data_IF_110901295611
#
_entry.id   IF_110901295611
#
_cell.length_a   1.000
_cell.length_b   1.000
_cell.length_c   1.000
_cell.angle_alpha   90.00
_cell.angle_beta   90.00
_cell.angle_gamma   90.00
#
_symmetry.space_group_name_H-M   'P 1'
#
loop_
_entity.id
_entity.type
_entity.pdbx_description
1 polymer ?
#
# COMPACT_ATOMS: atom_id res chain seq x y z
N UNK A 1 77.68 26.07 -9.77
CA UNK A 1 76.71 26.20 -9.01
C UNK A 1 75.38 27.19 -9.18
N UNK A 2 74.31 27.49 -8.99
CA UNK A 2 73.62 26.32 -7.88
C UNK A 2 71.98 26.25 -8.84
N UNK A 3 71.67 24.98 -8.79
CA UNK A 3 70.44 24.67 -9.52
C UNK A 3 69.33 24.57 -8.11
N UNK A 4 68.84 26.27 -8.64
CA UNK A 4 67.55 26.91 -7.40
C UNK A 4 66.34 25.78 -8.26
N UNK A 5 66.29 24.48 -7.76
CA UNK A 5 65.24 23.56 -7.92
C UNK A 5 63.97 24.41 -7.57
N UNK A 6 63.18 24.39 -8.12
CA UNK A 6 61.68 25.11 -8.28
C UNK A 6 60.97 24.84 -6.79
N UNK A 7 61.01 25.41 -5.98
CA UNK A 7 60.46 24.50 -4.54
C UNK A 7 58.81 24.36 -4.77
N UNK A 8 58.73 25.50 -5.19
CA UNK A 8 57.19 25.49 -5.98
C UNK A 8 56.88 24.25 -6.80
N UNK A 9 57.70 23.72 -7.85
CA UNK A 9 57.40 22.35 -8.53
C UNK A 9 57.28 21.43 -7.64
N UNK A 10 58.30 21.22 -6.90
CA UNK A 10 58.35 20.11 -6.05
C UNK A 10 57.11 20.08 -4.62
N UNK A 11 56.65 21.03 -4.61
CA UNK A 11 55.16 21.20 -3.88
C UNK A 11 54.42 20.69 -4.42
N UNK A 12 54.13 21.45 -5.90
CA UNK A 12 53.21 21.10 -6.63
C UNK A 12 53.11 19.38 -7.23
N UNK A 13 54.01 19.12 -7.27
CA UNK A 13 54.28 17.17 -7.19
C UNK A 13 53.84 16.70 -6.33
N UNK A 14 54.58 17.40 -4.82
CA UNK A 14 54.22 16.54 -3.63
C UNK A 14 52.58 16.56 -3.24
N UNK A 15 51.54 17.74 -3.51
CA UNK A 15 50.11 17.87 -3.70
C UNK A 15 49.89 17.09 -4.47
N UNK A 16 49.94 17.08 -5.77
CA UNK A 16 49.72 16.08 -6.55
C UNK A 16 49.62 14.15 -6.35
N UNK A 17 50.91 14.69 -5.59
CA UNK A 17 51.03 13.19 -5.23
C UNK A 17 50.39 12.79 -4.35
N UNK A 18 50.12 13.49 -3.41
CA UNK A 18 48.91 13.34 -1.89
C UNK A 18 47.65 13.10 -2.22
N UNK A 19 47.29 14.23 -3.45
CA UNK A 19 45.84 14.06 -4.10
C UNK A 19 45.53 12.70 -4.66
N UNK A 20 46.77 12.13 -5.46
CA UNK A 20 46.64 10.63 -6.31
C UNK A 20 46.93 9.56 -5.18
N UNK A 21 47.54 9.79 -4.21
CA UNK A 21 47.38 8.35 -3.25
C UNK A 21 46.53 8.64 -2.14
N UNK A 22 45.74 9.62 -1.90
CA UNK A 22 44.38 9.97 -0.76
C UNK A 22 43.51 9.66 -1.85
N UNK A 23 43.47 10.14 -3.32
CA UNK A 23 42.24 9.81 -4.35
C UNK A 23 42.47 8.05 -4.71
N UNK A 24 42.44 7.49 -3.65
CA UNK A 24 41.36 6.02 -3.53
C UNK A 24 39.85 6.91 -3.44
N UNK A 25 39.23 6.50 -4.78
CA UNK A 25 38.03 6.71 -5.24
C UNK A 25 37.73 4.88 -4.22
N UNK A 26 37.63 5.07 -3.35
CA UNK A 26 37.01 4.03 -2.71
C UNK A 26 35.40 4.40 -3.40
N UNK A 27 34.81 2.90 -4.08
CA UNK A 27 33.18 3.35 -3.72
C UNK A 27 32.48 4.21 -3.36
N UNK A 28 31.86 5.47 -4.00
CA UNK A 28 30.58 5.58 -3.17
C UNK A 28 29.59 4.67 -2.88
N UNK A 29 29.65 3.45 -1.73
CA UNK A 29 28.67 2.75 -1.54
C UNK A 29 27.33 4.05 -0.88
N UNK A 30 26.23 3.96 -1.27
CA UNK A 30 25.46 4.91 -1.16
C UNK A 30 25.51 4.78 0.20
N UNK A 31 25.53 6.01 0.82
CA UNK A 31 25.59 6.40 2.91
C UNK A 31 24.23 5.69 3.71
N UNK A 32 23.12 5.24 2.64
CA UNK A 32 22.18 4.99 2.63
C UNK A 32 21.52 3.66 2.19
N UNK A 33 22.30 2.34 2.59
CA UNK A 33 21.44 0.94 2.11
C UNK A 33 20.70 0.50 3.17
N UNK A 34 20.08 1.17 4.17
CA UNK A 34 19.41 1.47 5.35
C UNK A 34 17.61 1.73 4.54
N UNK A 35 16.93 1.09 3.44
CA UNK A 35 16.00 1.93 3.21
C UNK A 35 14.84 1.34 4.46
N UNK A 36 15.19 2.02 6.05
CA UNK A 36 13.87 1.84 6.76
C UNK A 36 12.71 2.34 6.80
N UNK A 37 12.04 1.70 6.17
CA UNK A 37 10.52 2.20 6.19
C UNK A 37 9.36 1.67 7.30
N UNK A 38 8.64 2.33 7.87
CA UNK A 38 7.54 1.80 8.83
C UNK A 38 6.99 0.95 8.74
N UNK A 39 6.15 0.84 9.81
CA UNK A 39 5.38 -0.67 9.60
C UNK A 39 3.83 -0.01 9.41
N UNK A 40 2.95 -0.72 8.65
CA UNK A 40 1.49 -0.58 8.49
C UNK A 40 0.93 -1.54 9.49
N UNK A 41 0.59 -1.25 11.37
CA UNK A 41 -0.31 -2.27 12.08
C UNK A 41 -1.73 -2.11 12.39
N UNK A 42 -2.17 -3.32 12.66
CA UNK A 42 -3.65 -3.02 13.65
C UNK A 42 -3.73 -2.59 14.10
N UNK A 43 -4.71 -2.74 14.84
CA UNK A 43 -5.06 -2.23 16.35
C UNK A 43 -4.27 -2.53 17.43
N UNK A 44 -3.65 -3.60 17.01
CA UNK A 44 -3.17 -5.03 18.93
C UNK A 44 -1.60 -4.34 18.12
N UNK A 45 -1.41 -3.81 16.92
CA UNK A 45 0.23 -4.24 16.53
C UNK A 45 0.93 -4.66 15.81
N UNK A 46 0.27 -5.97 15.41
CA UNK A 46 0.58 -6.59 14.11
C UNK A 46 0.73 -6.35 13.08
N UNK A 47 1.83 -6.44 12.24
CA UNK A 47 2.28 -5.88 11.33
C UNK A 47 1.00 -6.26 10.13
N UNK A 48 0.43 -5.56 8.75
CA UNK A 48 -0.52 -5.79 8.37
C UNK A 48 0.35 -6.01 6.72
N UNK A 49 1.34 -5.40 6.66
CA UNK A 49 2.41 -5.35 5.69
C UNK A 49 3.93 -5.42 5.83
N UNK A 50 4.82 -6.78 4.86
CA UNK A 50 5.83 -7.28 4.90
C UNK A 50 6.86 -6.51 4.33
N UNK A 51 8.10 -5.82 5.11
CA UNK A 51 9.03 -5.62 4.40
C UNK A 51 10.17 -6.47 3.88
N UNK A 52 10.38 -6.33 2.90
CA UNK A 52 11.22 -7.24 2.01
C UNK A 52 12.34 -6.28 1.66
N UNK A 53 13.39 -6.50 2.21
CA UNK A 53 15.00 -5.87 1.32
C UNK A 53 15.12 -6.38 -0.03
N UNK A 54 15.62 -5.74 -1.02
CA UNK A 54 15.94 -6.33 -2.37
C UNK A 54 17.12 -5.57 -2.54
N UNK A 55 18.30 -6.35 -2.94
CA UNK A 55 19.58 -5.15 -2.97
C UNK A 55 19.94 -5.89 -4.57
N UNK A 56 20.16 -4.88 -5.18
CA UNK A 56 20.32 -5.29 -6.62
C UNK A 56 21.81 -4.53 -7.02
N UNK A 57 22.80 -5.78 -7.89
CA UNK A 57 24.21 -4.91 -8.06
C UNK A 57 24.24 -4.54 -9.34
N UNK A 58 25.40 -3.71 -9.64
CA UNK A 58 25.41 -3.12 -11.22
C UNK A 58 26.85 -3.04 -11.13
N UNK A 59 27.44 -2.98 -12.36
CA UNK A 59 29.36 -2.72 -12.23
C UNK A 59 29.75 -2.16 -13.47
N UNK A 60 30.33 -1.04 -13.31
CA UNK A 60 30.57 0.07 -14.25
C UNK A 60 31.67 -0.27 -15.05
N UNK A 61 31.58 -0.51 -16.32
CA UNK A 61 32.93 -0.44 -17.34
C UNK A 61 33.51 0.97 -17.82
N UNK A 62 34.18 1.83 -17.37
CA UNK A 62 34.53 2.83 -17.79
C UNK A 62 35.50 2.55 -19.24
N UNK A 63 36.11 1.63 -19.88
CA UNK A 63 36.58 1.44 -21.07
C UNK A 63 37.90 1.63 -21.25
N UNK A 64 38.62 1.10 -20.36
CA UNK A 64 40.32 1.16 -20.96
C UNK A 64 40.27 -0.51 -20.44
N UNK A 65 39.63 -1.50 -20.26
CA UNK A 65 39.91 -3.45 -20.45
C UNK A 65 39.85 -3.87 -21.34
N UNK A 66 41.16 -4.46 -21.90
CA UNK A 66 41.20 -5.66 -22.71
C UNK A 66 40.88 -6.90 -22.26
N UNK A 67 40.11 -7.27 -22.98
CA UNK A 67 38.96 -8.65 -22.65
C UNK A 67 39.21 -8.98 -20.91
N UNK A 68 38.05 -8.57 -20.78
CA UNK A 68 37.69 -8.95 -19.23
C UNK A 68 38.87 -9.76 -18.16
N UNK A 69 40.22 -9.00 -17.94
CA UNK A 69 41.14 -9.21 -16.86
C UNK A 69 41.13 -8.31 -15.97
N UNK A 70 40.36 -6.89 -16.25
CA UNK A 70 40.23 -5.70 -15.33
C UNK A 70 39.26 -5.84 -13.94
N UNK A 71 38.37 -7.42 -14.22
CA UNK A 71 36.90 -8.04 -13.76
C UNK A 71 37.68 -8.33 -12.03
N UNK A 72 37.19 -7.61 -11.21
CA UNK A 72 37.14 -7.75 -9.73
C UNK A 72 37.33 -9.44 -9.89
N UNK A 73 38.12 -10.57 -9.39
CA UNK A 73 37.20 -11.48 -8.65
C UNK A 73 36.16 -11.86 -8.41
N UNK A 74 35.44 -11.00 -7.17
CA UNK A 74 34.20 -11.01 -6.66
C UNK A 74 33.38 -10.77 -7.63
N UNK A 75 33.55 -10.10 -8.86
CA UNK A 75 32.38 -9.67 -9.86
C UNK A 75 31.74 -10.89 -10.96
N UNK A 76 33.26 -11.49 -11.35
CA UNK A 76 33.23 -12.57 -12.18
C UNK A 76 32.45 -13.64 -11.92
N UNK A 77 31.57 -14.17 -11.23
CA UNK A 77 30.71 -15.09 -10.49
C UNK A 77 29.42 -14.87 -11.00
N UNK A 78 28.99 -13.35 -11.62
CA UNK A 78 28.02 -13.17 -11.66
C UNK A 78 27.66 -12.57 -13.32
N UNK A 79 28.86 -12.47 -14.10
CA UNK A 79 28.92 -12.40 -15.18
C UNK A 79 28.64 -13.75 -15.80
N UNK A 80 27.67 -13.66 -17.14
CA UNK A 80 27.19 -14.85 -17.57
C UNK A 80 28.24 -15.29 -19.01
N UNK A 81 29.51 -14.23 -19.13
CA UNK A 81 30.47 -14.74 -19.97
C UNK A 81 31.32 -13.37 -20.10
N UNK A 82 32.90 -13.04 -20.14
CA UNK A 82 33.65 -12.29 -19.75
C UNK A 82 33.98 -11.51 -21.54
N UNK A 83 33.79 -12.10 -22.41
CA UNK A 83 33.47 -12.57 -23.91
C UNK A 83 32.59 -11.14 -24.70
N UNK A 84 31.23 -11.04 -24.21
CA UNK A 84 30.16 -10.34 -24.67
C UNK A 84 29.99 -9.38 -23.50
N UNK A 85 30.92 -8.53 -22.69
CA UNK A 85 31.27 -7.14 -21.93
C UNK A 85 31.04 -5.94 -22.95
N UNK A 86 29.96 -4.97 -22.58
CA UNK A 86 30.43 -4.23 -23.39
C UNK A 86 31.93 -3.34 -23.35
N UNK A 87 32.12 -2.01 -24.06
CA UNK A 87 33.31 -1.75 -23.71
C UNK A 87 33.13 -0.45 -22.65
N UNK A 88 31.94 0.14 -22.41
CA UNK A 88 31.69 0.87 -22.05
C UNK A 88 30.04 0.96 -21.35
N UNK A 89 29.76 0.93 -20.08
CA UNK A 89 28.25 0.83 -19.61
C UNK A 89 27.94 0.67 -18.34
N UNK A 90 26.48 0.21 -17.71
CA UNK A 90 26.50 -0.37 -16.53
C UNK A 90 25.83 -2.15 -17.23
N UNK A 91 26.38 -2.81 -16.33
CA UNK A 91 26.34 -4.14 -16.57
C UNK A 91 25.74 -4.38 -15.28
N UNK A 92 24.27 -5.00 -15.16
CA UNK A 92 23.47 -5.62 -13.84
C UNK A 92 24.17 -6.99 -13.93
N UNK A 93 24.42 -7.13 -12.37
CA UNK A 93 25.36 -7.95 -11.76
C UNK A 93 24.21 -9.19 -11.36
N UNK A 94 23.24 -8.25 -10.63
CA UNK A 94 22.46 -9.04 -10.03
C UNK A 94 20.97 -8.60 -10.00
N UNK A 95 19.31 -9.32 -9.72
CA UNK A 95 18.85 -8.71 -9.86
C UNK A 95 18.00 -9.09 -7.88
N UNK A 96 19.07 -9.86 -7.87
CA UNK A 96 18.22 -9.81 -5.94
C UNK A 96 19.60 -10.69 -5.06
N UNK A 97 20.12 -9.91 -4.38
CA UNK A 97 21.08 -10.58 -3.81
C UNK A 97 20.78 -10.43 -2.08
N UNK A 98 21.55 -11.12 -1.53
CA UNK A 98 21.83 -11.85 0.04
C UNK A 98 22.33 -10.78 0.49
N UNK A 99 22.00 -10.36 1.59
CA UNK A 99 22.96 -9.60 2.72
C UNK A 99 24.42 -9.82 2.74
N UNK A 100 25.14 -11.15 2.58
CA UNK A 100 26.77 -11.45 2.48
C UNK A 100 26.76 -10.83 1.21
N UNK A 101 26.03 -11.43 0.09
CA UNK A 101 26.63 -10.60 -1.00
C UNK A 101 26.54 -9.12 -1.35
N UNK A 102 25.88 -8.49 -0.56
CA UNK A 102 25.82 -7.05 -0.86
C UNK A 102 27.58 -6.69 0.09
N UNK A 103 27.48 -7.40 1.37
CA UNK A 103 28.87 -6.79 2.12
C UNK A 103 29.95 -6.97 1.18
N UNK A 104 30.26 -8.43 0.33
CA UNK A 104 31.36 -8.80 -0.64
C UNK A 104 31.70 -7.50 -1.49
N UNK A 105 30.25 -7.50 -2.06
CA UNK A 105 30.20 -6.41 -3.78
C UNK A 105 30.57 -5.01 -3.52
N UNK A 106 29.51 -4.80 -2.31
CA UNK A 106 30.09 -2.99 -1.67
C UNK A 106 31.57 -2.59 -1.55
N UNK A 107 32.37 -3.00 -1.52
CA UNK A 107 33.84 -2.88 -0.90
C UNK A 107 34.66 -3.07 -2.16
N UNK A 108 34.08 -4.08 -3.63
CA UNK A 108 34.38 -4.16 -5.43
C UNK A 108 34.68 -2.54 -5.60
N UNK A 109 35.64 -2.04 -6.34
CA UNK A 109 35.84 -0.99 -7.28
C UNK A 109 34.77 -1.42 -8.36
N UNK A 110 34.34 0.63 -8.73
CA UNK A 110 33.08 0.03 -9.54
C UNK A 110 31.98 -0.68 -10.01
N UNK A 111 31.82 -1.59 -9.02
CA UNK A 111 30.39 -2.03 -8.50
C UNK A 111 29.29 -1.04 -7.45
N UNK A 112 27.64 -0.61 -8.13
CA UNK A 112 26.99 -0.43 -7.64
C UNK A 112 26.37 -0.62 -6.86
N UNK A 113 25.54 -0.71 -5.65
CA UNK A 113 24.39 -1.08 -5.05
C UNK A 113 23.45 -0.74 -4.74
N UNK A 114 22.16 -0.90 -5.35
CA UNK A 114 20.81 -0.33 -5.18
C UNK A 114 19.85 -1.38 -4.45
N UNK A 115 19.85 -0.81 -3.09
CA UNK A 115 19.20 -1.33 -2.72
C UNK A 115 17.51 -0.55 -2.68
N UNK A 116 16.31 -1.48 -2.76
CA UNK A 116 14.79 -1.62 -2.67
C UNK A 116 14.24 -2.34 -1.57
N UNK A 117 12.91 -1.27 -1.44
CA UNK A 117 12.29 -2.50 -0.30
C UNK A 117 10.62 -2.56 -1.81
N UNK A 118 10.54 -3.86 -1.43
CA UNK A 118 9.55 -4.49 -1.82
C UNK A 118 8.15 -4.56 -0.72
N UNK A 119 7.32 -4.29 -0.71
CA UNK A 119 6.06 -4.37 0.98
C UNK A 119 4.77 -5.17 -0.12
N UNK A 120 4.49 -6.17 0.94
CA UNK A 120 3.96 -7.23 0.56
C UNK A 120 2.28 -7.10 1.86
N UNK A 121 1.53 -7.09 1.13
CA UNK A 121 0.58 -6.80 2.02
C UNK A 121 0.35 -8.80 2.86
N UNK A 122 0.10 -8.50 4.31
CA UNK A 122 -0.15 -9.91 4.46
C UNK A 122 -1.26 -10.47 3.97
N UNK A 123 -2.46 -10.15 3.60
CA UNK A 123 -3.72 -10.32 2.78
C UNK A 123 -3.93 -9.64 1.64
N UNK A 124 -3.86 -10.21 0.62
CA UNK A 124 -3.71 -9.81 -0.91
C UNK A 124 -5.03 -8.71 -0.82
N UNK A 125 -6.30 -9.26 -0.02
CA UNK A 125 -7.78 -8.60 0.02
C UNK A 125 -7.52 -7.40 0.58
N UNK A 126 -6.46 -6.88 1.48
CA UNK A 126 -6.39 -5.83 1.72
C UNK A 126 -5.13 -4.68 0.81
N UNK A 127 -4.82 -5.47 -0.30
CA UNK A 127 -4.35 -4.42 -1.35
C UNK A 127 -4.78 -3.35 -1.95
N UNK A 128 -6.09 -3.27 -2.03
CA UNK A 128 -6.56 -1.81 -2.56
C UNK A 128 -6.23 -1.09 -1.34
N UNK A 129 -6.35 -1.43 0.22
CA UNK A 129 -6.97 -0.30 1.10
C UNK A 129 -5.11 0.18 1.50
N UNK A 130 -4.09 -1.15 1.32
CA UNK A 130 -2.93 -0.51 1.77
C UNK A 130 -2.19 -0.02 0.15
N UNK A 131 -2.57 -0.12 -0.90
CA UNK A 131 -2.41 0.49 -1.79
C UNK A 131 -1.06 -0.32 -2.00
N UNK A 132 -0.26 0.70 -2.96
CA UNK A 132 1.66 0.03 -4.00
C UNK A 132 2.48 1.11 -3.84
N UNK A 133 3.50 0.69 -4.21
CA UNK A 133 5.01 1.44 -3.89
C UNK A 133 5.50 1.47 -5.03
N UNK A 134 6.01 2.15 -5.91
CA UNK A 134 7.18 2.67 -6.89
C UNK A 134 8.38 3.41 -6.52
N UNK A 135 10.22 2.62 -6.90
CA UNK A 135 11.05 3.34 -6.50
C UNK A 135 11.16 3.65 -4.60
N UNK A 136 10.78 2.95 -3.83
CA UNK A 136 10.53 3.05 -2.33
C UNK A 136 9.74 4.40 -2.18
N UNK A 137 8.87 4.63 -3.05
CA UNK A 137 7.60 6.07 -2.42
C UNK A 137 6.26 5.02 -2.74
N UNK A 138 5.33 5.48 -2.03
CA UNK A 138 4.18 5.14 -2.13
C UNK A 138 3.57 6.32 -2.50
N UNK A 139 2.60 5.10 -3.74
CA UNK A 139 1.82 5.85 -4.96
C UNK A 139 0.30 6.00 -4.75
N UNK A 140 -0.46 5.32 -4.04
CA UNK A 140 -1.75 4.57 -3.77
C UNK A 140 -1.72 4.27 -2.59
N UNK A 141 -3.02 4.24 -1.86
CA UNK A 141 -3.40 3.77 -0.46
C UNK A 141 -2.84 4.81 0.65
N UNK A 142 -2.80 3.65 1.58
CA UNK A 142 -2.12 4.24 3.21
C UNK A 142 -0.75 4.21 3.25
N UNK A 143 0.29 3.88 1.81
CA UNK A 143 1.63 3.80 1.18
C UNK A 143 1.94 5.34 0.90
N UNK A 144 0.74 5.92 0.04
CA UNK A 144 0.71 6.92 -0.37
C UNK A 144 0.47 8.58 0.71
N UNK A 145 -0.48 7.89 1.16
CA UNK A 145 -1.24 9.02 2.19
C UNK A 145 -0.10 8.87 3.90
N UNK A 146 0.05 8.30 4.37
CA UNK A 146 0.96 8.09 5.79
C UNK A 146 2.33 7.90 4.91
N UNK A 147 3.07 7.98 3.97
CA UNK A 147 4.02 8.41 3.00
C UNK A 147 5.00 9.16 4.13
N UNK A 148 4.81 9.94 4.32
CA UNK A 148 5.54 11.38 5.50
C UNK A 148 6.27 11.12 6.66
N UNK A 149 5.32 9.49 7.12
CA UNK A 149 5.57 9.61 8.26
C UNK A 149 6.39 7.79 8.16
N UNK A 150 5.62 7.11 7.27
CA UNK A 150 6.42 6.11 6.36
C UNK A 150 8.12 6.01 6.36
N UNK A 151 8.18 6.89 5.36
CA UNK A 151 9.80 7.14 4.46
C UNK A 151 10.52 7.21 6.21
N UNK A 152 10.22 8.02 7.54
CA UNK A 152 11.10 8.30 8.51
C UNK A 152 11.40 7.17 9.27
N UNK A 153 10.67 5.80 8.88
CA UNK A 153 11.02 4.89 9.83
C UNK A 153 9.80 4.56 11.05
N UNK A 154 8.88 5.42 11.24
CA UNK A 154 7.65 5.85 11.90
C UNK A 154 6.62 4.92 11.50
N UNK A 155 6.23 3.71 12.08
CA UNK A 155 5.23 2.75 12.42
C UNK A 155 3.77 3.87 11.74
N UNK A 156 2.45 3.40 11.59
CA UNK A 156 1.20 3.79 11.31
C UNK A 156 -0.02 2.66 12.41
N UNK A 157 -0.56 3.02 12.71
CA UNK A 157 -1.34 1.93 14.00
C UNK A 157 -3.02 2.50 13.04
N UNK A 158 -3.28 1.35 12.77
CA UNK A 158 -4.85 1.32 12.26
C UNK A 158 -5.64 0.95 12.60
N UNK A 159 -7.04 1.02 12.89
CA UNK A 159 -8.18 0.91 13.35
C UNK A 159 -8.35 -0.84 12.95
N UNK A 160 -8.11 -1.52 12.07
CA UNK A 160 -8.11 -2.64 11.12
C UNK A 160 -7.66 -3.74 12.48
N UNK A 161 -8.66 -4.98 13.17
CA UNK A 161 -8.35 -6.43 13.86
C UNK A 161 -7.81 -7.40 12.26
N UNK A 162 -6.98 -7.81 12.46
CA UNK A 162 -6.55 -8.93 11.71
C UNK A 162 -7.50 -10.21 12.01
N UNK A 163 -7.85 -10.55 13.23
CA UNK A 163 -8.96 -11.69 13.73
C UNK A 163 -9.84 -11.58 12.53
N UNK A 164 -10.33 -10.76 12.59
CA UNK A 164 -11.50 -10.11 12.04
C UNK A 164 -11.34 -10.17 9.97
N UNK A 165 -10.43 -10.03 9.56
CA UNK A 165 -9.10 -9.92 8.40
C UNK A 165 -9.38 -11.24 7.78
N UNK A 166 -8.97 -12.45 8.96
CA UNK A 166 -8.66 -13.64 8.72
C UNK A 166 -10.30 -14.39 8.60
N UNK A 167 -10.74 -13.94 9.55
CA UNK A 167 -12.77 -14.50 9.46
C UNK A 167 -13.12 -14.22 8.53
N UNK A 168 -13.24 -13.21 7.70
CA UNK A 168 -13.42 -12.44 6.46
C UNK A 168 -13.07 -13.35 4.86
N UNK A 169 -11.29 -13.35 5.06
CA UNK A 169 -10.61 -14.19 3.75
C UNK A 169 -11.14 -15.44 3.91
N UNK A 170 -11.14 -16.42 5.19
CA UNK A 170 -11.51 -18.03 4.92
C UNK A 170 -12.96 -17.96 4.70
N UNK A 171 -14.05 -16.96 5.40
CA UNK A 171 -15.34 -17.36 4.42
C UNK A 171 -15.59 -17.03 3.27
N UNK A 172 -15.20 -15.75 2.64
CA UNK A 172 -15.12 -15.87 1.21
C UNK A 172 -14.40 -17.07 0.69
N UNK A 173 -13.57 -17.66 0.64
CA UNK A 173 -12.58 -18.71 0.31
C UNK A 173 -13.79 -19.86 0.55
N UNK A 174 -14.68 -19.96 1.27
CA UNK A 174 -15.46 -21.12 1.51
C UNK A 174 -17.16 -20.87 0.71
N UNK A 175 -17.17 -19.68 1.16
CA UNK A 175 -18.25 -19.20 -0.05
C UNK A 175 -18.45 -18.85 -1.50
N UNK A 176 -17.86 -19.22 -2.14
CA UNK A 176 -17.74 -19.26 -3.77
C UNK A 176 -19.26 -18.91 -4.32
N UNK A 177 -20.42 -18.88 -3.32
CA UNK A 177 -21.92 -18.67 -4.36
C UNK A 177 -21.76 -17.38 -3.85
N UNK A 178 -21.25 -16.35 -3.13
CA UNK A 178 -21.38 -14.61 -3.09
C UNK A 178 -20.88 -13.99 -3.91
N UNK A 179 -19.93 -14.56 -4.44
CA UNK A 179 -18.88 -14.06 -5.33
C UNK A 179 -18.45 -12.07 -4.89
N UNK A 180 -18.23 -12.26 -3.27
CA UNK A 180 -17.84 -10.68 -2.32
C UNK A 180 -16.89 -10.07 -3.11
N UNK A 181 -17.29 -8.88 -4.19
CA UNK A 181 -15.65 -7.95 -4.43
C UNK A 181 -15.18 -7.24 -3.09
N UNK A 182 -16.33 -6.99 -2.12
CA UNK A 182 -15.94 -5.84 -0.60
C UNK A 182 -16.71 -5.99 0.54
N UNK A 183 -16.14 -6.10 1.26
CA UNK A 183 -16.72 -5.93 2.72
C UNK A 183 -16.03 -5.06 3.67
N UNK A 184 -16.19 -4.40 4.39
CA UNK A 184 -15.97 -3.54 5.22
C UNK A 184 -16.98 -3.76 6.42
N UNK A 185 -16.72 -3.31 7.35
CA UNK A 185 -17.51 -3.34 9.06
C UNK A 185 -16.72 -2.00 9.90
N UNK A 186 -17.72 -1.14 10.41
CA UNK A 186 -17.05 -0.02 10.82
C UNK A 186 -17.66 -0.11 12.70
N UNK A 187 -17.29 0.31 13.32
CA UNK A 187 -18.05 0.62 14.42
C UNK A 187 -18.93 1.89 14.37
N UNK A 188 -20.06 1.70 15.16
CA UNK A 188 -20.71 2.95 14.64
C UNK A 188 -20.41 4.13 16.39
N UNK A 189 -19.83 3.55 17.18
CA UNK A 189 -19.19 4.47 18.55
C UNK A 189 -18.05 5.05 18.02
N UNK A 190 -17.59 4.80 17.19
CA UNK A 190 -16.37 5.53 17.13
C UNK A 190 -15.94 5.63 15.22
N UNK A 191 -16.71 4.97 14.65
CA UNK A 191 -16.62 5.55 12.94
C UNK A 191 -15.19 4.39 12.68
N UNK A 192 -14.55 4.05 13.40
CA UNK A 192 -13.26 3.16 13.44
C UNK A 192 -13.58 2.19 12.04
N UNK A 193 -13.17 1.70 10.94
CA UNK A 193 -13.05 1.19 10.18
C UNK A 193 -12.55 -0.47 10.72
N UNK A 194 -12.90 -1.50 11.39
CA UNK A 194 -12.65 -2.23 12.06
C UNK A 194 -11.92 -4.09 10.90
N UNK A 195 -12.86 -3.86 10.14
CA UNK A 195 -12.74 -4.90 8.75
C UNK A 195 -13.03 -4.44 7.44
N UNK A 196 -11.55 -4.77 6.70
CA UNK A 196 -11.57 -5.01 5.30
C UNK A 196 -11.47 -5.93 4.86
N UNK A 197 -12.06 -5.78 3.45
CA UNK A 197 -11.92 -7.36 2.36
C UNK A 197 -12.19 -6.08 1.26
N UNK A 198 -10.56 -6.37 0.42
CA UNK A 198 -11.42 -6.04 -0.85
C UNK A 198 -10.66 -7.29 -2.07
N UNK A 199 -11.57 -7.18 -3.38
CA UNK A 199 -10.93 -8.12 -4.42
C UNK A 199 -10.59 -6.70 -5.61
N UNK A 200 -9.82 -6.85 -6.79
CA UNK A 200 -9.06 -6.12 -7.60
C UNK A 200 -8.19 -5.16 -6.66
N UNK A 201 -7.82 -3.77 -7.75
CA UNK A 201 -6.70 -3.09 -7.73
C UNK A 201 -7.54 -1.60 -6.74
N UNK A 202 -8.58 -1.68 -6.60
CA UNK A 202 -9.52 -0.37 -6.58
C UNK A 202 -9.81 -0.32 -5.24
N UNK A 203 -10.02 0.56 -4.20
CA UNK A 203 -10.44 0.49 -3.06
C UNK A 203 -12.33 1.17 -3.01
N UNK A 204 -12.94 -0.55 -2.99
CA UNK A 204 -14.58 -0.42 -3.19
C UNK A 204 -15.12 0.83 -2.33
N UNK A 205 -15.09 0.99 -1.35
CA UNK A 205 -15.53 2.16 -0.31
C UNK A 205 -14.89 3.70 -0.98
N UNK A 206 -14.44 3.93 -2.05
CA UNK A 206 -14.16 5.02 -3.02
C UNK A 206 -14.74 5.05 -4.41
N UNK A 207 -15.13 3.69 -4.43
CA UNK A 207 -15.81 4.05 -6.24
C UNK A 207 -16.97 4.30 -6.30
N UNK A 208 -17.06 5.60 -7.37
CA UNK A 208 -18.61 6.12 -7.29
C UNK A 208 -19.90 5.22 -7.14
N UNK A 209 -20.88 5.15 -6.79
CA UNK A 209 -22.15 4.77 -7.01
C UNK A 209 -22.88 6.19 -7.66
N UNK A 210 -23.93 5.61 -8.38
CA UNK A 210 -24.82 6.52 -8.75
C UNK A 210 -26.32 5.78 -7.79
N UNK A 211 -26.75 7.00 -7.48
CA UNK A 211 -28.39 6.79 -6.85
C UNK A 211 -29.43 7.77 -6.70
N UNK A 212 -30.34 7.02 -6.87
CA UNK A 212 -31.40 8.32 -6.69
C UNK A 212 -31.55 8.85 -5.53
N UNK A 213 -32.16 10.71 -5.84
CA UNK A 213 -31.88 11.42 -4.87
C UNK A 213 -33.03 11.65 -3.84
N UNK A 214 -33.97 10.46 -4.22
CA UNK A 214 -35.22 9.89 -3.51
C UNK A 214 -34.32 8.99 -2.18
N UNK A 215 -33.68 8.13 -2.71
CA UNK A 215 -33.45 6.66 -1.70
C UNK A 215 -31.91 7.24 -1.20
N UNK A 216 -31.37 8.34 -1.07
CA UNK A 216 -30.37 9.13 -0.66
C UNK A 216 -30.84 10.42 0.10
N UNK A 217 -31.63 10.73 0.84
CA UNK A 217 -32.20 11.58 1.88
C UNK A 217 -31.44 12.66 2.84
N UNK A 218 -29.88 11.87 2.65
CA UNK A 218 -29.34 12.46 3.69
C UNK A 218 -28.19 13.79 3.11
N UNK A 219 -28.41 14.75 3.78
CA UNK A 219 -27.60 15.73 3.15
C UNK A 219 -26.23 15.79 2.98
N UNK A 220 -25.36 15.00 2.91
CA UNK A 220 -24.32 14.92 3.17
C UNK A 220 -23.64 14.96 1.59
N UNK A 221 -22.65 16.09 1.83
CA UNK A 221 -22.55 16.89 0.56
C UNK A 221 -21.22 16.40 0.47
N UNK A 222 -20.18 16.19 1.67
CA UNK A 222 -19.22 15.44 1.53
C UNK A 222 -18.71 14.67 2.51
N UNK A 223 -17.91 13.31 2.30
CA UNK A 223 -16.65 12.41 3.27
C UNK A 223 -15.29 13.56 3.33
N UNK A 224 -14.87 13.43 4.41
CA UNK A 224 -13.62 13.55 4.86
C UNK A 224 -13.23 11.93 5.24
N UNK A 225 -12.07 11.59 5.12
CA UNK A 225 -11.46 10.16 5.70
C UNK A 225 -9.74 10.50 5.26
N UNK A 226 -9.37 9.63 5.67
CA UNK A 226 -7.60 9.40 6.00
C UNK A 226 -7.17 9.44 4.22
N UNK A 227 -7.75 8.56 3.58
CA UNK A 227 -6.90 8.37 2.33
C UNK A 227 -7.53 8.92 0.84
N UNK A 228 -8.21 10.17 1.46
CA UNK A 228 -8.71 11.41 0.24
C UNK A 228 -10.16 12.40 1.13
N UNK A 229 -10.98 12.88 0.24
CA UNK A 229 -12.14 13.74 0.19
C UNK A 229 -13.02 13.78 -1.03
N UNK A 230 -14.58 13.23 -0.43
CA UNK A 230 -15.31 12.72 -1.92
C UNK A 230 -16.10 13.59 -1.52
N UNK A 231 -16.68 14.23 -2.75
CA UNK A 231 -17.99 15.09 -2.76
C UNK A 231 -18.94 14.38 -3.19
N UNK A 232 -20.60 14.75 -2.53
CA UNK A 232 -21.36 14.37 -4.02
C UNK A 232 -21.55 15.08 -4.66
N UNK A 233 -21.88 14.56 -5.84
CA UNK A 233 -22.43 15.18 -7.17
C UNK A 233 -23.55 15.35 -7.80
N UNK A 234 -24.89 16.48 -8.27
CA UNK A 234 -26.03 16.22 -8.20
C UNK A 234 -25.50 16.01 -10.22
N UNK A 235 -26.31 14.84 -10.21
CA UNK A 235 -26.66 14.35 -11.55
C UNK A 235 -27.68 14.56 -12.52
N UNK A 236 -28.69 15.37 -12.32
CA UNK A 236 -30.13 15.36 -12.78
C UNK A 236 -31.13 14.57 -11.63
N UNK A 237 -31.35 13.61 -11.59
CA UNK A 237 -32.20 13.15 -10.45
C UNK A 237 -31.70 11.70 -9.78
N UNK A 238 -30.17 12.22 -10.10
CA UNK A 238 -29.19 11.20 -9.66
C UNK A 238 -27.73 12.10 -8.85
N UNK A 239 -27.87 11.42 -7.93
CA UNK A 239 -26.68 11.90 -6.76
C UNK A 239 -25.00 10.78 -7.32
N UNK A 240 -24.12 11.07 -7.56
CA UNK A 240 -22.78 10.25 -7.15
C UNK A 240 -22.53 10.93 -6.21
N UNK A 241 -22.46 9.53 -5.24
CA UNK A 241 -21.12 9.37 -3.77
C UNK A 241 -20.73 8.26 -3.98
N UNK A 242 -19.99 8.04 -2.94
CA UNK A 242 -18.92 6.56 -2.47
C UNK A 242 -20.07 6.00 -1.51
N UNK A 243 -19.91 4.54 -1.36
CA UNK A 243 -20.46 3.98 -0.11
C UNK A 243 -19.95 4.48 1.15
N UNK A 244 -18.04 5.37 1.71
CA UNK A 244 -17.88 6.05 2.64
C UNK A 244 -19.52 7.05 2.87
N UNK A 245 -19.77 7.91 1.99
CA UNK A 245 -21.39 8.68 1.99
C UNK A 245 -22.48 8.26 2.75
N UNK A 246 -22.44 6.74 2.02
CA UNK A 246 -23.99 6.15 3.43
C UNK A 246 -23.31 5.75 4.71
N UNK A 247 -21.62 5.22 4.46
CA UNK A 247 -21.71 5.01 6.05
C UNK A 247 -21.49 6.02 6.84
N UNK A 248 -20.94 7.30 6.12
CA UNK A 248 -21.17 8.61 6.89
C UNK A 248 -22.65 9.15 7.34
N UNK A 249 -23.74 9.03 6.40
CA UNK A 249 -25.09 8.83 6.76
C UNK A 249 -25.69 8.13 7.92
N UNK A 250 -25.16 6.97 7.84
CA UNK A 250 -25.66 5.65 8.91
C UNK A 250 -25.03 5.79 10.43
N UNK A 251 -24.10 6.90 10.15
CA UNK A 251 -22.83 7.23 11.68
C UNK A 251 -23.85 8.33 11.96
N UNK A 252 -24.27 9.24 11.43
CA UNK A 252 -24.81 10.43 11.73
C UNK A 252 -26.38 10.44 12.12
N UNK A 253 -26.92 9.26 11.03
CA UNK A 253 -28.38 8.94 11.69
C UNK A 253 -28.11 8.35 13.38
N UNK A 254 -27.52 7.63 13.51
CA UNK A 254 -27.40 6.72 14.54
C UNK A 254 -26.81 7.74 15.69
N UNK A 255 -25.78 8.88 15.23
CA UNK A 255 -25.23 9.24 16.67
C UNK A 255 -25.97 11.07 16.81
N UNK A 256 -26.71 11.33 15.71
CA UNK A 256 -27.49 12.47 16.41
C UNK A 256 -26.78 13.55 15.36
N UNK A 257 -25.49 13.21 15.35
CA UNK A 257 -24.49 14.41 14.88
C UNK A 257 -23.60 14.07 13.88
N UNK A 258 -23.39 14.86 12.92
CA UNK A 258 -21.83 14.59 11.76
C UNK A 258 -20.94 13.58 12.20
N UNK A 259 -20.93 12.70 11.50
CA UNK A 259 -19.62 11.68 11.94
C UNK A 259 -18.70 11.22 11.12
N UNK A 260 -17.29 11.37 10.77
CA UNK A 260 -17.04 11.18 9.89
C UNK A 260 -16.49 9.31 10.30
N UNK A 261 -16.41 8.63 9.05
CA UNK A 261 -15.36 7.40 9.23
C UNK A 261 -13.66 7.67 8.69
N UNK A 262 -13.40 6.74 10.03
CA UNK A 262 -11.96 6.73 10.05
C UNK A 262 -11.23 5.38 9.84
N UNK A 263 -9.88 5.28 9.62
CA UNK A 263 -8.77 4.23 9.84
C UNK A 263 -8.14 4.26 10.31
N UNK A 264 -7.77 5.07 11.74
CA UNK A 264 -7.06 5.22 12.56
C UNK A 264 -7.68 5.15 13.57
N UNK A 265 -7.15 4.48 14.67
CA UNK A 265 -7.77 3.92 15.90
C UNK A 265 -8.04 5.63 16.90
N UNK A 266 -9.47 5.71 17.52
CA UNK A 266 -10.10 6.38 18.53
C UNK A 266 -9.97 6.11 19.96
N UNK A 267 -9.66 6.61 20.82
CA UNK A 267 -9.84 6.36 22.21
C UNK A 267 -10.80 6.57 22.76
N UNK A 268 -11.68 7.32 22.39
CA UNK A 268 -13.13 7.71 23.13
C UNK A 268 -14.22 7.45 21.78
N UNK A 269 -15.26 7.04 22.76
CA UNK A 269 -16.51 6.65 21.82
C UNK A 269 -16.96 8.40 21.39
N UNK A 270 -16.92 8.85 20.12
CA UNK A 270 -17.69 9.72 19.72
C UNK A 270 -19.02 9.93 19.36
N UNK A 271 -19.99 8.38 19.75
CA UNK A 271 -21.11 8.38 19.93
C UNK A 271 -21.69 8.39 21.09
N UNK A 272 -21.78 9.34 21.52
CA UNK A 272 -22.98 9.07 23.33
C UNK A 272 -24.14 8.11 23.80
N UNK A 273 -24.85 7.82 22.77
CA UNK A 273 -25.99 6.95 22.68
C UNK A 273 -27.05 6.26 21.37
N UNK A 274 -25.89 5.36 21.21
CA UNK A 274 -27.17 4.28 20.36
C UNK A 274 -28.59 3.88 20.81
N UNK A 275 -29.48 4.99 20.43
CA UNK A 275 -30.56 5.31 21.02
C UNK A 275 -31.78 4.18 20.87
N UNK A 276 -31.72 3.17 19.95
CA UNK A 276 -32.26 1.94 19.26
C UNK A 276 -31.56 0.86 19.04
N UNK A 277 -32.10 -0.03 19.20
CA UNK A 277 -31.87 -0.97 18.29
C UNK A 277 -32.04 -0.83 16.71
N UNK A 278 -31.20 -0.29 16.48
CA UNK A 278 -31.75 0.26 14.68
C UNK A 278 -31.15 -0.90 13.78
N UNK A 279 -32.22 -2.00 13.55
CA UNK A 279 -31.73 -2.94 12.00
C UNK A 279 -32.17 -1.72 11.04
N UNK A 280 -31.26 -0.74 10.55
CA UNK A 280 -31.02 -0.53 9.00
C UNK A 280 -30.70 -1.45 8.19
N UNK A 281 -31.24 -1.74 7.54
CA UNK A 281 -30.83 -2.26 5.84
C UNK A 281 -30.87 -1.15 4.55
N UNK A 282 -30.15 -1.24 3.61
CA UNK A 282 -30.23 -0.63 2.04
C UNK A 282 -29.21 -1.68 1.72
N UNK A 283 -30.35 -1.79 0.46
CA UNK A 283 -29.65 -2.98 -1.03
C UNK A 283 -29.92 -1.77 -2.13
N UNK A 284 -28.75 -1.39 -2.98
CA UNK A 284 -28.72 -0.66 -3.93
C UNK A 284 -28.30 -1.15 -5.09
N UNK A 285 -28.52 -1.35 -5.89
CA UNK A 285 -28.48 -2.01 -7.25
C UNK A 285 -27.51 -0.47 -7.94
N UNK A 286 -26.04 -0.75 -8.47
CA UNK A 286 -25.74 0.38 -9.24
C UNK A 286 -25.04 -0.37 -10.54
N UNK A 287 -24.67 0.36 -11.52
CA UNK A 287 -24.37 -0.15 -12.73
C UNK A 287 -25.15 -1.53 -13.35
N UNK A 288 -24.58 -2.12 -13.98
CA UNK A 288 -25.51 -3.27 -14.83
C UNK A 288 -25.55 -4.61 -13.86
N UNK A 289 -24.73 -5.22 -13.24
CA UNK A 289 -24.33 -6.16 -12.52
C UNK A 289 -24.00 -5.91 -10.87
N UNK A 290 -23.47 -4.87 -10.69
CA UNK A 290 -23.06 -4.34 -8.99
C UNK A 290 -24.04 -4.10 -8.36
N UNK A 291 -24.05 -4.62 -6.43
CA UNK A 291 -24.55 -4.15 -6.06
C UNK A 291 -23.69 -3.80 -4.56
N UNK A 292 -24.62 -2.91 -3.64
CA UNK A 292 -24.08 -2.17 -2.39
C UNK A 292 -24.99 -2.99 -1.22
N UNK A 293 -24.61 -3.56 -0.16
CA UNK A 293 -25.72 -3.89 0.59
C UNK A 293 -24.54 -3.25 1.87
N UNK A 294 -25.38 -2.31 2.59
CA UNK A 294 -25.61 -2.19 3.80
C UNK A 294 -26.32 -2.60 4.93
N UNK A 295 -25.88 -2.69 6.47
CA UNK A 295 -26.88 -3.14 6.94
C UNK A 295 -26.29 -2.66 8.65
N UNK A 296 -26.98 -2.10 9.82
CA UNK A 296 -26.76 -2.07 11.19
C UNK A 296 -26.92 -3.59 11.56
N UNK A 297 -26.39 -3.99 12.43
CA UNK A 297 -26.17 -4.50 13.66
C UNK A 297 -25.44 -4.77 14.73
N UNK A 298 -26.10 -4.25 15.69
CA UNK A 298 -25.67 -4.36 17.12
C UNK A 298 -24.82 -2.98 17.18
N UNK A 299 -23.62 -3.36 17.01
CA UNK A 299 -22.74 -1.71 17.55
C UNK A 299 -21.76 -1.30 15.71
N UNK A 300 -22.37 -2.20 14.91
CA UNK A 300 -21.50 -2.14 13.51
C UNK A 300 -22.79 -1.80 12.79
N UNK A 301 -21.83 -0.99 11.57
CA UNK A 301 -22.34 -0.68 10.18
C UNK A 301 -21.44 -2.02 9.40
N UNK A 302 -22.13 -2.81 8.19
CA UNK A 302 -21.49 -3.90 7.49
C UNK A 302 -21.90 -3.20 5.95
N UNK A 303 -20.82 -3.02 5.58
CA UNK A 303 -20.93 -2.59 4.18
C UNK A 303 -20.24 -4.01 3.36
N UNK A 304 -21.38 -4.32 2.34
CA UNK A 304 -21.19 -5.69 1.34
C UNK A 304 -20.78 -5.13 -0.22
N UNK A 305 -20.23 -5.41 -1.00
CA UNK A 305 -20.21 -5.41 -2.57
C UNK A 305 -19.74 -6.18 -3.43
N UNK A 306 -20.66 -6.95 -4.70
CA UNK A 306 -20.14 -7.68 -5.48
C UNK A 306 -21.11 -7.86 -6.89
N UNK A 307 -20.66 -9.23 -7.59
CA UNK A 307 -21.50 -8.51 -8.56
C UNK A 307 -22.33 -9.94 -8.19
N UNK A 308 -23.58 -9.70 -9.83
CA UNK A 308 -24.90 -10.36 -10.28
C UNK A 308 -24.04 -11.13 -10.75
N UNK A 309 -23.55 -12.40 -10.81
CA UNK A 309 -23.03 -13.80 -11.59
C UNK A 309 -24.95 -14.19 -11.72
N UNK A 310 -25.39 -14.05 -12.65
CA UNK A 310 -26.28 -15.12 -12.97
C UNK A 310 -25.52 -17.08 -13.24
N UNK A 311 -25.77 -17.50 -12.58
CA UNK A 311 -25.51 -19.05 -13.24
C UNK A 311 -26.68 -19.37 -14.20
N UNK A 312 -26.26 -19.48 -15.50
CA UNK A 312 -26.81 -20.19 -16.70
C UNK A 312 -28.96 -19.98 -16.45
N UNK A 313 -29.26 -18.73 -16.83
CA UNK A 313 -30.33 -18.88 -17.28
C UNK A 313 -31.58 -17.96 -16.08
N UNK A 314 -30.89 -17.83 -14.74
CA UNK A 314 -31.67 -17.77 -13.88
C UNK A 314 -31.05 -16.56 -13.07
N UNK A 315 -31.99 -14.95 -13.08
CA UNK A 315 -31.57 -13.83 -12.45
C UNK A 315 -31.42 -13.99 -10.83
N UNK A 316 -30.58 -13.46 -10.45
CA UNK A 316 -30.23 -13.95 -9.05
C UNK A 316 -31.45 -12.70 -8.29
N UNK A 317 -32.42 -13.17 -7.44
CA UNK A 317 -32.81 -12.45 -6.70
C UNK A 317 -32.60 -11.31 -5.83
N UNK A 318 -32.88 -10.20 -5.53
CA UNK A 318 -32.60 -8.92 -4.95
C UNK A 318 -32.91 -9.81 -3.36
N UNK A 319 -33.61 -10.82 -3.10
CA UNK A 319 -34.04 -11.39 -1.31
C UNK A 319 -33.24 -12.50 -1.60
N UNK A 320 -32.70 -13.54 -2.12
CA UNK A 320 -31.52 -14.28 -1.81
C UNK A 320 -30.20 -13.62 -0.96
N UNK A 321 -30.43 -12.52 -1.86
CA UNK A 321 -28.99 -11.81 -1.40
C UNK A 321 -29.22 -11.04 -0.22
N UNK A 322 -30.10 -10.68 0.29
CA UNK A 322 -30.59 -10.12 1.50
C UNK A 322 -30.49 -11.73 2.70
N UNK A 323 -31.18 -12.69 2.27
CA UNK A 323 -31.17 -13.73 3.49
C UNK A 323 -29.49 -14.46 3.26
N UNK A 324 -28.61 -14.20 2.34
CA UNK A 324 -27.26 -14.84 2.33
C UNK A 324 -26.19 -13.74 3.03
N UNK A 325 -26.53 -12.59 3.20
CA UNK A 325 -25.84 -11.96 3.89
C UNK A 325 -26.57 -11.43 4.92
N UNK A 326 -27.44 -11.51 5.67
CA UNK A 326 -27.96 -11.91 7.01
C UNK A 326 -27.25 -13.12 7.60
N UNK A 327 -27.00 -13.93 6.66
CA UNK A 327 -26.56 -15.24 7.39
C UNK A 327 -25.09 -14.76 7.25
N UNK A 328 -24.29 -14.74 6.10
CA UNK A 328 -22.87 -14.13 6.55
C UNK A 328 -22.51 -12.88 7.76
N UNK A 329 -23.70 -12.14 8.15
CA UNK A 329 -23.29 -11.17 9.18
C UNK A 329 -24.14 -12.19 10.46
N UNK A 330 -24.20 -12.88 10.65
CA UNK A 330 -24.75 -13.80 11.43
C UNK A 330 -23.41 -14.69 11.95
N UNK A 331 -21.85 -14.96 10.36
CA UNK A 331 -20.69 -15.62 11.21
C UNK A 331 -19.61 -14.36 11.29
N UNK A 332 -19.79 -13.72 11.16
CA UNK A 332 -18.91 -12.16 11.36
C UNK A 332 -19.17 -11.54 12.48
#
# INVERSE_FOLDING_TARGET
>A
MKCRLNLCLVFCILILGVTFLLGFARGKGYPHLECKRGYILDRKGEPLVLNKENYQAFFLIRGKSLLGEDVPPQVKPYLSGTLDLPKKGLVLLSNSLTLDEVKVLKEVKDVIIKGSMERRPLYQSLSPLIGRMAESEGYSGMEKVFEPILKNGKSVLTSLDTNFLKKIYYLNKSYKALDLNGVALFSLKTGELIGYYGQGEKNFLEEPILIAKEDFPAKIKKVNWELGSYEAREEGNLLRITPLHLVKAYLARVCGSEFEPTILPQEDSRCPSISEPLELESLIAYGKERWLYLKIKGEFIYVLTGILKSEEGKPFLLEDIKKDFSFLIKLL
#
